data_IF_258351321230
#
_entry.id   IF_258351321230
#
_cell.length_a   1.000
_cell.length_b   1.000
_cell.length_c   1.000
_cell.angle_alpha   90.00
_cell.angle_beta   90.00
_cell.angle_gamma   90.00
#
_symmetry.space_group_name_H-M   'P 1'
#
loop_
_entity.id
_entity.type
_entity.pdbx_description
1 polymer ?
#
# COMPACT_ATOMS: atom_id res chain seq x y z
N UNK A 1 -13.41 5.13 8.19
CA UNK A 1 -13.20 4.68 6.56
C UNK A 1 -13.66 3.58 6.03
N UNK A 2 -13.44 2.84 6.48
CA UNK A 2 -14.36 0.85 6.54
C UNK A 2 -15.88 1.29 7.21
N UNK A 3 -16.14 1.54 8.40
CA UNK A 3 -17.66 1.60 8.49
C UNK A 3 -18.48 2.49 7.97
N UNK A 4 -18.16 3.68 7.12
CA UNK A 4 -18.82 4.67 6.60
C UNK A 4 -19.13 4.35 5.33
N UNK A 5 -18.92 2.81 4.92
CA UNK A 5 -18.94 2.17 3.24
C UNK A 5 -20.23 1.43 3.06
N UNK A 6 -21.23 2.55 2.58
CA UNK A 6 -22.89 1.38 1.95
C UNK A 6 -22.24 0.30 1.02
N UNK A 7 -21.61 0.01 0.72
CA UNK A 7 -21.50 -1.39 0.22
C UNK A 7 -20.81 -2.49 1.25
N UNK A 8 -19.84 -1.62 1.91
CA UNK A 8 -19.99 -2.73 3.07
C UNK A 8 -20.84 -2.96 3.95
N UNK A 9 -21.36 -2.19 4.44
CA UNK A 9 -22.67 -2.37 5.00
C UNK A 9 -23.69 -3.27 4.81
N UNK A 10 -23.86 -3.28 3.77
CA UNK A 10 -24.56 -3.96 2.61
C UNK A 10 -23.73 -5.41 2.93
N UNK A 11 -23.06 -5.96 2.44
CA UNK A 11 -22.57 -6.62 2.66
C UNK A 11 -22.58 -7.35 4.09
N UNK A 12 -21.87 -6.93 5.05
CA UNK A 12 -22.75 -7.34 6.58
C UNK A 12 -24.20 -7.50 6.73
N UNK A 13 -25.14 -6.95 6.17
CA UNK A 13 -26.22 -7.26 5.71
C UNK A 13 -26.85 -8.46 5.25
N UNK A 14 -26.09 -8.48 4.04
CA UNK A 14 -26.57 -9.81 3.48
C UNK A 14 -25.94 -10.94 4.47
N UNK A 15 -24.61 -10.49 5.11
CA UNK A 15 -24.00 -11.93 5.63
C UNK A 15 -25.11 -12.23 6.88
N UNK A 16 -25.52 -11.29 7.51
CA UNK A 16 -26.65 -11.57 8.63
C UNK A 16 -27.56 -12.31 7.80
N UNK A 17 -28.13 -12.00 6.87
CA UNK A 17 -29.38 -12.57 6.31
C UNK A 17 -29.04 -14.57 5.86
N UNK A 18 -27.92 -14.19 5.47
CA UNK A 18 -27.54 -15.78 5.36
C UNK A 18 -27.39 -16.42 6.53
N UNK A 19 -26.58 -15.88 7.30
CA UNK A 19 -26.39 -16.91 8.97
C UNK A 19 -27.68 -17.21 9.37
N UNK A 20 -29.01 -16.46 9.29
CA UNK A 20 -30.39 -16.25 9.89
C UNK A 20 -31.09 -17.56 9.36
N UNK A 21 -30.72 -17.56 7.80
CA UNK A 21 -31.06 -19.03 6.51
C UNK A 21 -30.75 -20.03 6.81
N UNK A 22 -29.36 -19.90 7.11
CA UNK A 22 -28.80 -21.00 8.00
C UNK A 22 -29.28 -21.79 9.37
N UNK A 23 -29.32 -20.65 9.83
CA UNK A 23 -30.03 -21.32 11.41
C UNK A 23 -31.68 -21.60 10.86
N UNK A 24 -32.41 -21.22 10.53
CA UNK A 24 -33.93 -21.74 10.28
C UNK A 24 -33.57 -22.95 9.46
N UNK A 25 -32.76 -23.28 8.55
CA UNK A 25 -32.62 -24.36 7.67
C UNK A 25 -32.10 -25.49 8.44
N UNK A 26 -31.06 -25.35 10.26
CA UNK A 26 -30.76 -26.13 10.69
C UNK A 26 -31.59 -26.27 11.90
N UNK A 27 -32.84 -25.33 12.06
CA UNK A 27 -34.27 -25.65 12.93
C UNK A 27 -34.72 -26.82 12.51
N UNK A 28 -35.07 -26.54 10.88
CA UNK A 28 -35.91 -27.77 10.11
C UNK A 28 -35.60 -28.90 10.23
N UNK A 29 -34.27 -29.15 9.82
CA UNK A 29 -33.50 -29.90 9.94
C UNK A 29 -33.64 -31.52 12.01
N UNK A 30 -33.31 -30.50 12.00
CA UNK A 30 -33.98 -31.22 13.65
C UNK A 30 -35.04 -31.76 13.90
N UNK A 31 -36.31 -30.57 13.73
CA UNK A 31 -37.82 -30.77 13.86
C UNK A 31 -37.93 -32.08 12.97
N UNK A 32 -37.12 -32.24 11.59
CA UNK A 32 -37.29 -33.72 10.83
C UNK A 32 -36.96 -34.60 11.31
N UNK A 33 -35.60 -34.81 12.48
CA UNK A 33 -35.22 -35.51 13.07
C UNK A 33 -36.60 -36.11 14.80
N UNK A 34 -36.71 -34.95 15.17
CA UNK A 34 -37.54 -35.42 16.16
C UNK A 34 -39.16 -35.98 15.43
N UNK A 35 -39.44 -35.21 14.43
CA UNK A 35 -40.79 -36.35 13.37
C UNK A 35 -40.87 -38.02 13.29
N UNK A 36 -39.58 -38.06 12.41
CA UNK A 36 -38.81 -39.48 12.48
C UNK A 36 -38.77 -40.30 13.71
N UNK A 37 -38.74 -39.97 14.74
CA UNK A 37 -38.50 -40.42 16.34
C UNK A 37 -39.65 -40.52 16.44
N UNK A 38 -40.68 -39.54 16.02
CA UNK A 38 -41.87 -39.97 16.32
C UNK A 38 -42.98 -40.87 15.44
N UNK A 39 -42.41 -41.28 13.69
CA UNK A 39 -43.16 -41.86 12.88
C UNK A 39 -44.00 -41.26 12.16
N UNK A 40 -43.82 -39.82 12.11
CA UNK A 40 -44.50 -38.67 11.31
C UNK A 40 -43.58 -38.41 9.91
N UNK A 41 -44.00 -39.52 8.80
CA UNK A 41 -43.28 -39.17 7.70
C UNK A 41 -43.63 -38.14 6.58
N UNK A 42 -45.15 -37.99 6.86
CA UNK A 42 -45.07 -36.52 5.85
C UNK A 42 -45.16 -35.61 6.55
N UNK A 43 -44.83 -35.13 7.62
CA UNK A 43 -44.02 -33.78 8.50
C UNK A 43 -42.39 -33.58 7.88
N UNK A 44 -41.89 -34.91 8.11
CA UNK A 44 -40.36 -35.23 8.08
C UNK A 44 -39.92 -34.52 6.41
N UNK A 45 -41.08 -35.03 5.62
CA UNK A 45 -41.00 -34.86 3.87
C UNK A 45 -40.82 -33.01 3.69
N UNK A 46 -41.66 -32.45 4.39
CA UNK A 46 -41.84 -31.23 4.75
C UNK A 46 -40.99 -30.36 5.17
N UNK A 47 -40.25 -30.82 6.63
CA UNK A 47 -39.32 -30.40 7.16
C UNK A 47 -37.41 -30.32 6.24
N UNK A 48 -37.78 -31.24 5.39
CA UNK A 48 -36.46 -31.76 4.69
C UNK A 48 -36.84 -30.80 3.58
N UNK A 49 -37.94 -30.23 2.82
CA UNK A 49 -37.94 -30.09 1.99
C UNK A 49 -37.42 -28.17 2.34
N UNK A 50 -37.65 -27.62 3.26
CA UNK A 50 -37.85 -26.93 3.65
C UNK A 50 -36.53 -26.33 4.13
N UNK A 51 -35.99 -27.30 4.38
CA UNK A 51 -34.48 -26.97 4.79
C UNK A 51 -33.83 -26.78 3.40
N UNK A 52 -34.19 -27.71 2.51
CA UNK A 52 -33.52 -27.23 1.61
C UNK A 52 -33.30 -25.78 0.50
N UNK A 53 -35.04 -25.46 0.58
CA UNK A 53 -35.06 -24.01 0.25
C UNK A 53 -34.30 -23.08 0.67
N UNK A 54 -34.32 -22.77 2.17
CA UNK A 54 -33.87 -22.23 2.85
C UNK A 54 -32.39 -22.36 2.82
N UNK A 55 -31.44 -23.43 2.22
CA UNK A 55 -30.14 -23.90 2.24
C UNK A 55 -29.88 -22.86 0.72
N UNK A 56 -30.23 -23.16 0.22
CA UNK A 56 -30.11 -22.40 -1.26
C UNK A 56 -30.51 -21.12 -1.31
N UNK A 57 -31.44 -20.68 -0.47
CA UNK A 57 -31.42 -19.25 -0.32
C UNK A 57 -30.04 -18.64 0.34
N UNK A 58 -29.98 -19.52 1.57
CA UNK A 58 -28.51 -18.55 1.93
C UNK A 58 -27.24 -18.84 1.26
N UNK A 59 -27.29 -19.98 0.31
CA UNK A 59 -26.09 -19.59 -0.58
C UNK A 59 -26.13 -18.73 -1.52
N UNK A 60 -27.15 -18.29 -2.38
CA UNK A 60 -27.95 -17.17 -3.04
C UNK A 60 -27.11 -16.45 -2.68
N UNK A 61 -27.59 -15.68 -1.33
CA UNK A 61 -27.30 -14.81 -0.23
C UNK A 61 -25.79 -14.56 -0.10
N UNK A 62 -25.42 -15.47 0.08
CA UNK A 62 -23.88 -15.32 0.20
C UNK A 62 -23.07 -15.06 -1.07
N UNK A 63 -23.30 -15.73 -2.39
CA UNK A 63 -22.93 -15.38 -3.47
C UNK A 63 -22.96 -13.55 -3.26
N UNK A 64 -24.05 -12.73 -3.09
CA UNK A 64 -24.43 -11.47 -3.05
C UNK A 64 -23.49 -10.85 -2.08
N UNK A 65 -23.50 -11.20 -0.93
CA UNK A 65 -22.40 -10.56 0.14
C UNK A 65 -20.91 -10.51 -0.46
N UNK A 66 -20.34 -11.85 -1.13
CA UNK A 66 -19.34 -11.85 -1.59
C UNK A 66 -19.21 -10.80 -2.58
N UNK A 67 -19.81 -10.63 -3.48
CA UNK A 67 -19.71 -9.16 -4.38
C UNK A 67 -20.05 -8.26 -3.93
N UNK A 68 -20.56 -7.91 -3.05
CA UNK A 68 -20.70 -6.85 -2.33
C UNK A 68 -19.90 -6.27 -1.34
N UNK A 69 -19.16 -7.52 -0.88
CA UNK A 69 -17.33 -7.16 -0.22
C UNK A 69 -16.43 -6.43 -1.26
N UNK A 70 -16.35 -7.28 -2.25
CA UNK A 70 -15.10 -7.15 -3.60
C UNK A 70 -15.59 -5.25 -3.87
N UNK A 71 -16.68 -4.98 -4.44
CA UNK A 71 -17.18 -3.29 -4.68
C UNK A 71 -16.76 -2.90 -3.19
N UNK A 72 -17.00 -2.84 -2.22
CA UNK A 72 -16.58 -2.05 -0.85
C UNK A 72 -15.01 -2.25 -1.04
N UNK A 73 -14.42 -3.25 -1.07
CA UNK A 73 -12.37 -2.76 -1.23
C UNK A 73 -12.39 -1.90 -2.19
N UNK A 74 -12.95 -2.25 -3.28
CA UNK A 74 -12.45 -0.62 -4.45
C UNK A 74 -13.29 -0.06 -4.50
N UNK A 75 -14.25 0.27 -3.89
CA UNK A 75 -14.43 2.00 -3.57
C UNK A 75 -13.82 2.14 -2.31
N UNK A 76 -13.36 1.76 -1.52
CA UNK A 76 -12.55 2.38 0.11
C UNK A 76 -11.39 2.26 -0.50
N UNK A 77 -10.71 1.29 -1.49
CA UNK A 77 -9.36 2.00 -2.25
C UNK A 77 -9.42 2.63 -3.41
N UNK A 78 -10.00 3.16 -4.17
CA UNK A 78 -10.72 4.32 -4.73
C UNK A 78 -10.48 5.75 -3.95
N UNK A 79 -11.36 5.67 -3.05
CA UNK A 79 -11.54 6.96 -1.98
C UNK A 79 -10.06 7.03 -1.35
N UNK A 80 -9.36 6.39 -1.16
CA UNK A 80 -8.06 5.83 -0.31
C UNK A 80 -6.82 6.82 -1.23
N UNK A 81 -6.78 5.69 -2.32
CA UNK A 81 -5.79 6.37 -3.61
C UNK A 81 -6.47 7.78 -3.72
N UNK A 82 -7.56 8.24 -3.84
CA UNK A 82 -7.33 9.71 -4.34
C UNK A 82 -7.29 10.28 -3.40
N UNK A 83 -7.83 10.65 -1.75
CA UNK A 83 -7.60 11.09 -0.78
C UNK A 83 -5.52 11.23 -0.51
N UNK A 84 -5.31 10.15 -0.45
CA UNK A 84 -3.79 10.08 -0.32
C UNK A 84 -3.36 10.71 -1.57
N UNK A 85 -3.35 10.89 -2.98
CA UNK A 85 -3.09 11.70 -4.03
C UNK A 85 -3.07 13.18 -3.71
N UNK A 86 -4.76 13.05 -3.57
CA UNK A 86 -4.56 14.87 -3.49
C UNK A 86 -4.10 15.36 -2.42
N UNK A 87 -3.97 15.05 -1.25
CA UNK A 87 -2.93 15.31 0.16
C UNK A 87 -1.28 15.71 0.04
N UNK A 88 -0.77 14.25 -0.81
CA UNK A 88 0.04 14.44 -1.71
C UNK A 88 0.48 15.04 -2.47
N UNK A 89 -0.55 15.61 -3.25
CA UNK A 89 -0.36 16.81 -4.32
C UNK A 89 -0.57 18.14 -3.80
N UNK A 90 -1.38 18.52 -3.06
CA UNK A 90 -1.69 19.70 -2.30
C UNK A 90 -0.62 20.83 -2.22
N UNK A 91 0.32 20.27 -1.71
CA UNK A 91 1.43 21.12 -1.98
C UNK A 91 2.70 20.46 -2.51
N UNK A 92 3.96 21.73 -3.28
CA UNK A 92 4.84 21.18 -3.79
C UNK A 92 6.17 20.49 -2.54
N UNK A 93 6.01 21.00 -1.40
CA UNK A 93 6.75 20.90 -0.13
C UNK A 93 6.74 18.68 -0.16
N UNK A 94 5.66 18.13 -0.66
CA UNK A 94 6.28 16.72 -1.03
C UNK A 94 6.71 16.32 -2.03
N UNK A 95 7.10 17.40 -3.25
CA UNK A 95 7.52 16.62 -4.43
C UNK A 95 8.95 16.37 -4.33
N UNK A 96 9.24 15.32 -3.25
CA UNK A 96 10.44 14.93 -3.01
C UNK A 96 10.49 13.52 -4.40
N UNK A 97 12.06 12.75 -4.47
CA UNK A 97 12.14 11.86 -5.47
C UNK A 97 11.86 10.59 -4.50
N UNK A 98 12.11 10.60 -3.22
CA UNK A 98 11.87 10.09 -1.99
C UNK A 98 10.33 9.38 -1.95
N UNK A 99 9.72 10.78 -1.90
CA UNK A 99 8.00 10.10 -1.65
C UNK A 99 7.44 9.55 -2.86
N UNK A 100 8.35 9.80 -4.21
CA UNK A 100 7.26 9.40 -5.36
C UNK A 100 8.04 8.05 -5.55
N UNK A 101 8.87 7.32 -5.25
CA UNK A 101 9.40 6.33 -4.90
C UNK A 101 8.73 5.53 -4.09
N UNK A 102 8.23 6.14 -2.80
CA UNK A 102 7.29 4.91 -1.64
C UNK A 102 6.15 5.52 -2.26
N UNK A 103 5.81 6.57 -2.84
CA UNK A 103 4.14 6.21 -3.02
C UNK A 103 3.56 5.05 -3.89
N UNK A 104 4.06 5.27 -5.32
CA UNK A 104 4.07 3.97 -5.73
C UNK A 104 3.54 2.69 -5.64
N UNK A 105 4.56 1.76 -4.63
CA UNK A 105 4.90 1.21 -4.03
C UNK A 105 3.95 0.53 -2.50
N UNK A 106 3.91 1.77 -2.27
CA UNK A 106 2.78 1.97 -1.28
C UNK A 106 1.09 1.73 -1.59
N UNK A 107 0.67 2.55 -2.30
CA UNK A 107 -0.28 2.28 -2.97
C UNK A 107 -0.97 1.33 -3.59
N UNK A 108 0.28 0.80 -4.40
CA UNK A 108 -0.19 -0.46 -5.34
C UNK A 108 0.03 -2.35 -4.64
N UNK A 109 1.46 -1.74 -3.65
CA UNK A 109 1.78 -3.21 -2.99
C UNK A 109 1.47 -2.96 -1.65
N UNK A 110 0.64 -2.19 -1.03
CA UNK A 110 0.79 -2.18 1.06
C UNK A 110 -0.86 -2.18 1.09
N UNK A 111 -0.92 -0.42 0.46
CA UNK A 111 -2.88 -0.57 0.76
C UNK A 111 -3.74 -1.09 -0.36
N UNK A 112 -4.41 -1.59 -1.08
CA UNK A 112 -4.76 -2.39 -2.50
C UNK A 112 -4.95 -3.85 -1.23
N UNK A 113 -3.69 -4.44 -1.16
CA UNK A 113 -3.82 -5.49 -1.00
C UNK A 113 -4.65 -5.55 1.19
N UNK A 114 -3.99 -4.67 1.63
CA UNK A 114 -4.50 -4.35 2.91
C UNK A 114 -6.19 -4.39 3.27
N UNK A 115 -6.44 -2.92 2.00
CA UNK A 115 -8.15 -2.71 2.45
C UNK A 115 -8.92 -3.92 2.14
N UNK A 116 -8.11 -4.62 0.50
CA UNK A 116 -9.22 -5.93 0.52
C UNK A 116 -9.17 -6.65 1.78
N UNK A 117 -8.01 -7.49 2.27
CA UNK A 117 -8.42 -8.18 3.37
C UNK A 117 -9.09 -7.52 4.50
N UNK A 118 -9.24 -6.47 4.89
CA UNK A 118 -9.75 -6.05 5.80
C UNK A 118 -11.13 -6.03 5.67
N UNK A 119 -11.60 -5.73 4.47
CA UNK A 119 -13.00 -5.93 4.39
C UNK A 119 -13.92 -7.67 4.27
N UNK A 120 -13.23 -8.31 3.77
CA UNK A 120 -13.00 -10.23 3.46
C UNK A 120 -13.28 -10.32 5.39
N UNK A 121 -12.04 -9.92 6.28
CA UNK A 121 -11.68 -10.22 7.14
C UNK A 121 -13.24 -10.04 8.35
N UNK A 122 -13.49 -8.60 8.03
CA UNK A 122 -14.66 -8.23 8.47
C UNK A 122 -16.39 -9.17 8.34
N UNK A 123 -16.27 -9.48 7.32
CA UNK A 123 -17.09 -10.36 6.60
C UNK A 123 -17.13 -11.70 7.50
N UNK A 124 -15.76 -12.22 7.51
CA UNK A 124 -15.71 -13.69 7.68
C UNK A 124 -15.99 -13.54 9.76
N UNK A 125 -15.81 -12.50 9.95
CA UNK A 125 -15.44 -12.38 11.53
C UNK A 125 -16.95 -12.26 11.95
N UNK A 126 -17.99 -11.71 10.85
CA UNK A 126 -19.05 -11.14 11.30
C UNK A 126 -19.86 -13.11 11.33
N UNK A 127 -19.15 -13.38 10.50
CA UNK A 127 -20.53 -14.87 9.56
C UNK A 127 -20.12 -15.67 10.46
N UNK A 128 -18.70 -15.82 11.02
CA UNK A 128 -18.35 -16.65 12.01
C UNK A 128 -19.03 -16.75 13.37
N UNK A 129 -18.97 -15.39 13.59
CA UNK A 129 -19.49 -14.97 15.57
C UNK A 129 -21.24 -15.03 15.25
N UNK A 130 -22.01 -14.54 13.96
CA UNK A 130 -23.46 -14.87 13.98
C UNK A 130 -23.60 -16.69 13.83
N UNK A 131 -22.75 -17.26 13.20
CA UNK A 131 -23.02 -18.75 12.80
C UNK A 131 -22.81 -19.52 14.50
N UNK A 132 -21.89 -19.40 15.33
CA UNK A 132 -21.90 -19.41 16.16
C UNK A 132 -23.22 -19.92 17.18
N UNK A 133 -23.42 -18.00 17.28
CA UNK A 133 -24.27 -17.66 18.24
C UNK A 133 -25.73 -18.03 17.63
N UNK A 134 -26.51 -18.04 16.53
CA UNK A 134 -27.76 -18.72 15.87
C UNK A 134 -27.50 -20.15 16.35
N UNK A 135 -26.42 -20.96 15.58
CA UNK A 135 -26.04 -22.51 16.07
C UNK A 135 -26.46 -22.56 17.82
N UNK A 136 -25.66 -22.45 18.78
CA UNK A 136 -26.05 -22.50 19.69
C UNK A 136 -27.41 -21.79 20.14
N UNK A 137 -28.39 -21.47 19.40
CA UNK A 137 -29.52 -20.71 20.05
C UNK A 137 -30.67 -22.01 18.76
N UNK A 138 -30.40 -22.55 17.94
CA UNK A 138 -30.89 -23.20 17.09
C UNK A 138 -30.77 -24.86 18.15
N UNK A 139 -29.77 -24.76 19.22
CA UNK A 139 -29.71 -26.27 19.82
C UNK A 139 -30.59 -26.18 20.96
N UNK A 140 -30.34 -24.64 21.64
CA UNK A 140 -31.40 -24.44 22.87
C UNK A 140 -33.01 -24.81 22.67
N UNK A 141 -33.54 -24.20 21.59
CA UNK A 141 -34.68 -24.79 20.77
C UNK A 141 -34.71 -25.88 20.64
N UNK A 142 -33.89 -26.69 20.07
CA UNK A 142 -34.31 -28.21 19.43
C UNK A 142 -34.24 -29.79 20.42
N UNK A 143 -32.92 -28.93 21.08
CA UNK A 143 -32.67 -30.54 21.79
C UNK A 143 -32.74 -30.00 23.79
N UNK A 144 -32.92 -28.51 23.84
CA UNK A 144 -33.20 -28.55 25.19
C UNK A 144 -32.02 -27.49 26.08
N UNK A 145 -32.08 -26.99 26.97
CA UNK A 145 -31.34 -26.58 27.57
C UNK A 145 -30.15 -27.29 28.15
N UNK A 146 -29.87 -28.15 28.69
CA UNK A 146 -28.69 -29.42 29.03
C UNK A 146 -27.53 -29.13 28.04
N UNK A 147 -28.55 -29.58 27.04
CA UNK A 147 -27.41 -29.81 25.87
C UNK A 147 -26.58 -28.84 25.41
N UNK A 148 -27.33 -27.78 25.17
CA UNK A 148 -27.12 -26.78 24.81
C UNK A 148 -26.21 -25.50 26.03
N UNK A 149 -26.64 -25.58 27.41
CA UNK A 149 -25.66 -25.02 27.88
C UNK A 149 -24.13 -25.96 28.38
N UNK A 150 -24.37 -27.06 28.54
CA UNK A 150 -22.32 -27.51 27.90
C UNK A 150 -22.29 -27.18 26.93
N UNK A 151 -22.70 -27.01 25.79
CA UNK A 151 -21.91 -26.59 24.71
C UNK A 151 -21.46 -24.67 24.67
N UNK A 152 -22.89 -24.54 24.86
CA UNK A 152 -21.90 -22.76 25.73
C UNK A 152 -20.61 -22.97 26.41
N UNK A 153 -20.43 -23.33 27.27
CA UNK A 153 -19.85 -23.75 28.21
C UNK A 153 -18.26 -24.08 28.17
N UNK A 154 -18.59 -25.02 27.09
CA UNK A 154 -17.13 -25.55 26.25
C UNK A 154 -16.55 -24.32 25.06
N UNK A 155 -17.35 -23.47 24.81
CA UNK A 155 -17.31 -22.36 23.67
C UNK A 155 -16.41 -21.44 24.45
N UNK A 156 -17.20 -21.10 25.67
CA UNK A 156 -16.55 -20.11 27.12
C UNK A 156 -15.12 -20.27 27.37
N UNK A 157 -15.03 -21.48 27.58
CA UNK A 157 -13.63 -22.04 27.71
C UNK A 157 -12.76 -21.98 26.75
N UNK A 158 -12.97 -22.02 25.55
CA UNK A 158 -12.15 -22.20 24.39
C UNK A 158 -12.25 -20.41 24.38
N UNK A 159 -12.85 -19.78 24.26
CA UNK A 159 -12.61 -17.92 24.07
C UNK A 159 -11.75 -16.98 25.57
N UNK A 160 -11.88 -17.78 26.26
CA UNK A 160 -11.18 -17.69 27.28
C UNK A 160 -9.51 -18.20 27.16
N UNK A 161 -9.54 -19.16 26.67
CA UNK A 161 -8.09 -19.89 26.19
C UNK A 161 -7.30 -18.59 24.81
N UNK A 162 -8.05 -18.50 24.35
CA UNK A 162 -7.54 -17.14 23.03
C UNK A 162 -7.34 -15.84 23.82
N UNK A 163 -8.10 -15.55 24.51
CA UNK A 163 -7.82 -14.24 25.29
C UNK A 163 -6.80 -14.49 26.26
N UNK A 164 -5.77 -15.17 27.06
CA UNK A 164 -5.10 -15.52 27.53
C UNK A 164 -3.72 -15.58 26.51
N UNK A 165 -3.89 -16.53 25.58
CA UNK A 165 -2.69 -16.35 24.20
C UNK A 165 -2.59 -14.98 23.14
N UNK A 166 -3.60 -14.48 23.43
CA UNK A 166 -3.72 -12.83 22.57
C UNK A 166 -2.64 -12.37 22.71
N UNK A 167 -1.93 -11.87 23.58
CA UNK A 167 -0.66 -10.94 24.10
C UNK A 167 0.65 -11.86 23.12
N UNK A 168 0.73 -13.03 23.66
CA UNK A 168 1.73 -13.75 22.87
C UNK A 168 1.98 -13.70 21.45
N UNK A 169 0.42 -13.56 20.58
CA UNK A 169 0.34 -13.75 19.51
C UNK A 169 0.71 -11.88 18.82
N UNK A 170 0.47 -11.51 19.64
CA UNK A 170 0.22 -9.91 18.93
C UNK A 170 1.68 -9.29 19.29
N UNK A 171 2.98 -10.32 20.33
CA UNK A 171 4.15 -10.06 20.23
C UNK A 171 5.09 -10.89 19.04
N UNK A 172 4.65 -11.73 19.04
CA UNK A 172 5.12 -13.01 17.88
C UNK A 172 5.00 -12.57 16.88
N UNK A 173 3.84 -11.90 16.08
CA UNK A 173 2.99 -11.40 14.73
C UNK A 173 4.19 -9.90 14.62
N UNK A 174 4.35 -8.98 15.73
CA UNK A 174 4.93 -7.74 15.50
C UNK A 174 6.09 -8.19 15.27
N UNK A 175 7.13 -9.04 15.45
CA UNK A 175 8.43 -9.63 15.59
C UNK A 175 8.66 -9.91 14.18
N UNK A 176 7.54 -11.12 13.59
CA UNK A 176 8.05 -11.53 12.11
C UNK A 176 7.77 -10.59 11.12
N UNK A 177 6.61 -9.61 11.33
CA UNK A 177 6.41 -8.28 10.30
C UNK A 177 7.97 -7.67 10.25
N UNK A 178 8.33 -7.29 11.60
CA UNK A 178 9.85 -6.33 11.39
C UNK A 178 10.70 -7.58 10.58
N UNK A 179 11.11 -8.47 11.09
CA UNK A 179 11.83 -9.04 10.39
C UNK A 179 11.51 -9.58 8.65
N UNK A 180 10.45 -10.01 8.45
CA UNK A 180 9.87 -9.71 7.44
C UNK A 180 10.43 -8.07 6.30
N UNK A 181 9.96 -6.94 7.04
CA UNK A 181 10.78 -5.97 6.62
C UNK A 181 11.49 -5.79 6.16
N UNK A 182 12.96 -6.01 7.54
CA UNK A 182 14.17 -6.24 7.31
C UNK A 182 14.97 -7.00 6.01
N UNK A 183 14.24 -8.51 5.91
CA UNK A 183 14.42 -9.33 5.21
C UNK A 183 14.14 -8.44 3.27
N UNK A 184 13.04 -8.06 3.02
CA UNK A 184 13.06 -7.46 2.12
C UNK A 184 13.78 -6.15 1.50
N UNK A 185 13.79 -4.80 2.41
CA UNK A 185 15.01 -4.36 2.54
C UNK A 185 16.40 -4.67 2.47
N UNK A 186 16.72 -5.99 2.50
CA UNK A 186 18.30 -6.42 2.41
C UNK A 186 18.50 -6.82 0.87
N UNK A 187 17.18 -7.07 0.39
CA UNK A 187 16.95 -7.33 -1.27
C UNK A 187 18.15 -6.69 -1.93
N UNK A 188 17.63 -5.17 -2.45
CA UNK A 188 18.31 -4.29 -2.82
C UNK A 188 19.54 -4.43 -2.95
N UNK A 189 20.53 -4.32 -1.67
CA UNK A 189 22.15 -4.15 -1.76
C UNK A 189 22.70 -5.53 -2.12
N UNK A 190 21.77 -6.73 -1.52
CA UNK A 190 22.01 -8.04 -2.19
C UNK A 190 22.34 -8.55 -3.53
N UNK A 191 21.15 -7.54 -4.54
CA UNK A 191 21.25 -7.61 -5.51
C UNK A 191 22.43 -6.62 -6.21
N UNK A 192 22.40 -5.20 -5.65
CA UNK A 192 23.55 -4.40 -6.35
C UNK A 192 25.20 -5.56 -5.87
N UNK A 193 25.21 -5.67 -4.53
CA UNK A 193 26.77 -6.75 -4.29
C UNK A 193 26.93 -7.54 -4.76
N UNK A 194 25.78 -8.43 -5.51
CA UNK A 194 25.92 -9.50 -7.02
C UNK A 194 26.14 -9.09 -8.38
N UNK A 195 25.64 -7.95 -8.96
CA UNK A 195 26.12 -7.25 -9.88
C UNK A 195 27.06 -6.92 -10.09
N UNK A 196 26.96 -5.38 -9.27
CA UNK A 196 28.65 -4.93 -9.27
C UNK A 196 29.73 -4.95 -8.61
N UNK A 197 29.74 -5.92 -7.62
CA UNK A 197 30.53 -5.78 -6.59
C UNK A 197 31.61 -6.95 -6.93
N UNK A 198 32.66 -7.39 -6.39
CA UNK A 198 33.62 -8.38 -6.36
C UNK A 198 32.40 -9.71 -6.28
N UNK A 199 33.47 -10.56 -6.62
CA UNK A 199 32.95 -12.53 -6.35
C UNK A 199 33.18 -12.52 -5.11
N UNK A 200 33.59 -11.63 -3.86
CA UNK A 200 34.16 -11.66 -2.49
C UNK A 200 32.35 -11.23 -2.37
N UNK A 201 32.09 -9.95 -2.48
CA UNK A 201 30.96 -9.03 -1.97
C UNK A 201 29.75 -9.52 -2.61
N UNK A 202 29.48 -10.32 -3.35
CA UNK A 202 28.73 -11.16 -4.10
C UNK A 202 28.17 -12.34 -2.74
N UNK A 203 29.41 -13.21 -2.93
CA UNK A 203 29.33 -14.32 -1.63
C UNK A 203 28.82 -13.79 0.11
N UNK A 204 29.26 -12.62 0.32
CA UNK A 204 28.87 -11.60 1.42
C UNK A 204 27.54 -10.94 1.36
N UNK A 205 27.21 -10.99 -0.03
CA UNK A 205 25.55 -10.32 -0.22
C UNK A 205 24.48 -11.18 0.33
N UNK A 206 24.96 -12.54 -0.92
CA UNK A 206 24.32 -14.15 -0.66
C UNK A 206 23.84 -14.28 1.20
N UNK A 207 25.37 -14.64 1.47
CA UNK A 207 25.60 -15.17 2.44
C UNK A 207 24.03 -14.33 4.49
N UNK A 208 24.32 -12.90 3.74
CA UNK A 208 23.93 -11.82 4.70
C UNK A 208 22.29 -12.02 4.56
N UNK A 209 22.39 -12.18 3.28
CA UNK A 209 20.45 -12.02 3.05
C UNK A 209 19.92 -13.69 3.27
N UNK A 210 21.05 -14.68 2.81
CA UNK A 210 20.41 -16.15 3.49
C UNK A 210 20.16 -15.92 5.06
N UNK A 211 21.10 -15.77 6.47
CA UNK A 211 21.17 -15.49 7.33
C UNK A 211 19.64 -14.04 7.61
N UNK A 212 19.70 -13.26 6.46
CA UNK A 212 18.24 -12.56 7.11
C UNK A 212 16.89 -13.51 6.52
N UNK A 213 16.39 -14.15 6.00
CA UNK A 213 15.86 -15.12 5.56
C UNK A 213 15.43 -16.25 6.14
N UNK A 214 16.71 -17.04 6.92
CA UNK A 214 16.55 -17.75 7.98
C UNK A 214 16.10 -17.48 9.56
N UNK A 215 16.63 -15.90 10.02
CA UNK A 215 15.69 -15.14 10.88
C UNK A 215 14.05 -14.86 10.76
N UNK A 216 13.58 -14.79 9.48
CA UNK A 216 12.31 -14.61 9.29
C UNK A 216 11.77 -15.94 9.47
N UNK A 217 11.81 -16.85 8.62
CA UNK A 217 11.56 -17.93 8.80
C UNK A 217 11.46 -18.81 9.65
N UNK A 218 12.25 -18.68 10.76
CA UNK A 218 11.99 -19.17 12.10
C UNK A 218 11.26 -18.18 12.85
N UNK A 219 11.26 -17.29 12.66
CA UNK A 219 9.91 -16.31 13.60
C UNK A 219 8.67 -16.80 12.90
N UNK A 220 8.55 -16.87 11.45
CA UNK A 220 7.32 -17.27 10.67
C UNK A 220 6.73 -18.66 11.36
N UNK A 221 8.01 -19.48 11.09
CA UNK A 221 7.02 -20.98 11.70
C UNK A 221 6.44 -21.23 13.27
N UNK A 222 7.46 -20.35 14.21
CA UNK A 222 6.97 -19.76 15.66
C UNK A 222 5.45 -19.33 15.93
N UNK A 223 5.34 -18.20 14.57
CA UNK A 223 3.58 -17.74 14.65
C UNK A 223 3.07 -18.63 14.27
N UNK A 224 3.08 -19.79 13.24
CA UNK A 224 2.44 -20.39 12.44
C UNK A 224 1.79 -21.27 13.75
N UNK A 225 3.03 -22.07 14.27
CA UNK A 225 2.50 -23.22 15.30
C UNK A 225 2.14 -22.56 16.33
N UNK A 226 2.44 -21.10 16.68
CA UNK A 226 1.21 -20.79 17.98
C UNK A 226 0.04 -20.32 17.59
N UNK A 227 -0.12 -20.01 16.23
CA UNK A 227 -1.85 -19.50 15.83
C UNK A 227 -2.24 -20.87 15.91
N UNK A 228 -1.57 -22.11 15.24
CA UNK A 228 -2.54 -23.51 15.35
C UNK A 228 -2.66 -24.31 16.59
N UNK A 229 -1.97 -23.53 17.12
CA UNK A 229 -2.39 -24.56 18.69
C UNK A 229 -3.35 -23.76 19.57
N UNK A 230 -3.53 -22.49 19.23
CA UNK A 230 -4.91 -21.45 19.47
C UNK A 230 -5.70 -21.94 18.73
N UNK A 231 -5.60 -22.02 17.46
CA UNK A 231 -6.83 -22.24 17.04
C UNK A 231 -7.64 -23.79 17.16
N UNK A 232 -6.78 -25.04 17.48
CA UNK A 232 -7.26 -25.81 17.60
C UNK A 232 -7.61 -26.60 18.56
N UNK A 233 -7.25 -25.97 20.29
CA UNK A 233 -7.14 -25.94 21.63
C UNK A 233 -8.79 -26.15 21.91
N UNK A 234 -9.57 -25.16 21.30
CA UNK A 234 -11.12 -24.92 21.29
C UNK A 234 -11.78 -26.19 21.01
N UNK A 235 -11.32 -26.73 19.74
CA UNK A 235 -11.75 -28.43 18.68
C UNK A 235 -11.99 -29.31 20.06
N UNK A 236 -10.76 -29.18 20.63
CA UNK A 236 -10.12 -30.59 21.46
C UNK A 236 -10.81 -30.67 22.80
N UNK A 237 -10.68 -29.34 22.97
CA UNK A 237 -11.24 -29.16 24.55
C UNK A 237 -12.79 -29.64 24.40
N UNK A 238 -13.75 -29.27 23.43
CA UNK A 238 -15.71 -28.56 22.93
C UNK A 238 -15.85 -29.96 22.87
N UNK A 239 -14.92 -31.28 22.12
CA UNK A 239 -15.08 -32.58 21.88
C UNK A 239 -15.09 -33.30 22.80
N UNK A 240 -14.01 -33.42 23.68
CA UNK A 240 -13.70 -34.24 24.63
C UNK A 240 -15.37 -33.70 25.63
N UNK A 241 -15.29 -32.70 25.67
CA UNK A 241 -16.55 -32.39 27.01
C UNK A 241 -17.59 -33.03 26.43
N UNK A 242 -18.40 -33.02 25.11
CA UNK A 242 -19.31 -33.69 24.12
C UNK A 242 -19.01 -35.32 24.46
N UNK A 243 -18.21 -35.78 24.01
CA UNK A 243 -17.75 -37.02 24.18
C UNK A 243 -18.24 -37.51 25.81
N UNK A 244 -18.09 -36.63 26.63
CA UNK A 244 -18.08 -36.60 28.14
C UNK A 244 -19.60 -36.40 28.73
N UNK A 245 -20.69 -35.99 27.48
CA UNK A 245 -21.27 -35.09 27.79
C UNK A 245 -22.40 -37.12 27.41
N UNK A 246 -22.13 -37.14 26.07
CA UNK A 246 -22.57 -38.29 25.29
C UNK A 246 -22.95 -40.10 26.76
N UNK A 247 -21.90 -39.23 27.67
CA UNK A 247 -21.90 -40.67 28.52
C UNK A 247 -23.08 -40.99 29.50
N UNK A 248 -23.74 -39.72 29.84
CA UNK A 248 -24.91 -39.97 30.47
C UNK A 248 -26.16 -40.30 29.86
N UNK A 249 -26.31 -41.12 30.03
CA UNK A 249 -27.28 -41.95 29.28
C UNK A 249 -28.71 -41.43 29.12
N UNK A 250 -29.04 -40.90 31.05
CA UNK A 250 -30.22 -40.42 31.46
C UNK A 250 -31.22 -39.30 30.85
N UNK A 251 -30.07 -38.53 29.57
CA UNK A 251 -30.18 -37.40 29.67
C UNK A 251 -30.75 -37.27 28.36
N UNK A 252 -31.57 -38.42 27.75
CA UNK A 252 -31.50 -39.21 26.12
C UNK A 252 -33.09 -39.89 26.21
N UNK A 253 -33.64 -39.19 25.39
CA UNK A 253 -35.07 -39.34 24.62
C UNK A 253 -34.92 -39.63 23.36
N UNK A 254 -35.83 -40.78 22.92
CA UNK A 254 -35.90 -40.98 21.35
C UNK A 254 -35.70 -40.01 20.40
N UNK A 255 -36.77 -38.82 20.97
CA UNK A 255 -37.10 -37.69 20.09
C UNK A 255 -35.54 -36.64 20.10
N UNK A 256 -34.89 -36.98 21.40
CA UNK A 256 -34.05 -35.83 21.33
C UNK A 256 -32.70 -36.68 21.18
N UNK A 257 -32.43 -37.74 21.01
CA UNK A 257 -31.78 -38.62 20.31
C UNK A 257 -31.73 -38.33 18.18
N UNK A 258 -33.01 -38.45 18.14
CA UNK A 258 -33.02 -38.49 16.85
C UNK A 258 -32.64 -36.79 16.23
N UNK A 259 -32.93 -35.89 17.27
CA UNK A 259 -32.41 -34.21 16.69
C UNK A 259 -31.02 -33.96 16.64
N UNK A 260 -30.42 -34.88 18.09
CA UNK A 260 -29.18 -34.73 17.80
C UNK A 260 -28.55 -35.27 16.64
N UNK A 261 -28.57 -36.45 16.31
CA UNK A 261 -28.47 -37.18 15.44
C UNK A 261 -28.52 -35.97 14.24
N UNK A 262 -29.50 -35.74 13.88
CA UNK A 262 -29.63 -34.53 12.81
C UNK A 262 -28.70 -33.30 12.72
N UNK A 263 -28.59 -32.94 13.77
CA UNK A 263 -27.55 -32.04 14.23
C UNK A 263 -25.78 -32.30 14.52
N UNK A 264 -25.61 -33.40 14.67
CA UNK A 264 -24.15 -33.24 14.79
C UNK A 264 -23.61 -33.12 13.87
N UNK A 265 -23.56 -33.01 12.68
CA UNK A 265 -22.14 -32.42 11.45
C UNK A 265 -22.67 -30.85 11.96
N UNK A 266 -23.47 -30.65 12.17
CA UNK A 266 -23.31 -28.72 12.79
C UNK A 266 -22.94 -28.70 14.04
N UNK A 267 -23.06 -29.42 14.87
CA UNK A 267 -22.05 -28.99 16.39
C UNK A 267 -20.45 -29.50 15.96
N UNK A 268 -20.25 -30.25 15.05
CA UNK A 268 -18.23 -30.30 14.35
C UNK A 268 -18.60 -29.35 13.76
N UNK A 269 -19.26 -28.31 12.91
CA UNK A 269 -19.14 -27.09 11.87
C UNK A 269 -18.76 -25.95 13.36
N UNK A 270 -19.69 -25.81 13.98
CA UNK A 270 -19.46 -24.88 15.27
C UNK A 270 -18.45 -24.74 15.90
N UNK A 271 -17.63 -25.90 16.05
CA UNK A 271 -15.97 -26.02 16.17
C UNK A 271 -15.41 -25.51 15.32
N UNK A 272 -15.49 -26.09 14.02
CA UNK A 272 -14.66 -25.34 12.92
C UNK A 272 -14.49 -24.01 13.04
N UNK A 273 -15.96 -23.16 12.99
CA UNK A 273 -16.39 -21.95 13.12
C UNK A 273 -15.49 -20.87 14.17
N UNK A 274 -15.48 -21.43 15.26
CA UNK A 274 -14.79 -21.25 16.42
C UNK A 274 -13.16 -21.27 16.24
N UNK A 275 -12.28 -22.29 15.61
CA UNK A 275 -11.38 -22.23 14.89
C UNK A 275 -10.97 -21.30 14.30
N UNK A 276 -12.03 -21.08 13.24
CA UNK A 276 -11.75 -19.75 11.92
C UNK A 276 -11.77 -18.11 12.65
N UNK A 277 -13.12 -18.27 13.75
CA UNK A 277 -12.97 -17.36 15.00
C UNK A 277 -11.94 -16.68 15.17
N UNK A 278 -11.09 -17.79 15.75
CA UNK A 278 -9.86 -17.76 16.75
C UNK A 278 -8.49 -17.15 15.73
N UNK A 279 -8.74 -17.83 14.35
CA UNK A 279 -7.75 -17.49 13.22
C UNK A 279 -7.96 -16.06 12.99
N UNK A 280 -9.26 -15.53 12.67
CA UNK A 280 -9.77 -14.16 12.13
C UNK A 280 -9.32 -13.09 13.16
N UNK A 281 -9.41 -13.50 14.87
CA UNK A 281 -9.60 -12.16 15.75
C UNK A 281 -7.76 -12.09 15.45
N UNK A 282 -6.94 -13.21 15.41
CA UNK A 282 -5.59 -13.00 15.45
C UNK A 282 -5.03 -12.11 14.31
N UNK A 283 -5.69 -12.19 12.75
CA UNK A 283 -5.52 -11.60 12.14
C UNK A 283 -5.74 -10.38 11.84
N UNK A 284 -7.20 -9.77 13.03
CA UNK A 284 -7.46 -8.75 12.96
C UNK A 284 -6.63 -7.52 13.67
N UNK A 285 -6.29 -7.90 14.02
CA UNK A 285 -4.68 -7.15 15.11
C UNK A 285 -3.67 -6.96 13.93
N UNK A 286 -3.40 -7.60 13.27
CA UNK A 286 -2.23 -7.38 12.45
C UNK A 286 -2.70 -6.47 11.20
N UNK A 287 -4.06 -6.41 10.49
CA UNK A 287 -4.73 -5.99 9.81
C UNK A 287 -4.88 -4.51 10.43
N UNK A 288 -5.33 -4.20 11.63
CA UNK A 288 -5.47 -2.86 12.39
C UNK A 288 -4.42 -2.15 12.37
N UNK A 289 -2.86 -3.00 12.78
CA UNK A 289 -1.85 -2.38 12.76
C UNK A 289 -1.56 -1.94 11.51
N UNK A 290 -1.69 -2.33 10.58
CA UNK A 290 -1.56 -1.56 8.74
C UNK A 290 -2.27 -1.30 8.36
N UNK A 291 -3.51 -0.72 8.66
CA UNK A 291 -4.67 0.18 8.79
C UNK A 291 -4.27 1.47 9.43
N UNK A 292 -3.33 0.98 10.36
CA UNK A 292 -2.75 2.43 11.26
C UNK A 292 -1.68 3.04 10.44
N UNK A 293 -1.29 2.17 9.74
CA UNK A 293 0.09 2.69 8.98
C UNK A 293 -0.46 3.20 7.82
N UNK A 294 -1.21 2.99 7.26
CA UNK A 294 -2.48 3.59 6.42
C UNK A 294 -2.83 4.81 6.43
N UNK A 295 -3.10 5.35 7.29
CA UNK A 295 -3.75 6.49 8.44
C UNK A 295 -2.46 7.55 8.04
N UNK A 296 -1.35 6.89 8.93
CA UNK A 296 -0.09 7.91 9.62
C UNK A 296 0.87 8.01 8.02
N UNK A 297 0.54 7.62 6.62
CA UNK A 297 1.29 7.07 5.57
C UNK A 297 1.90 8.93 5.00
N UNK A 298 0.51 9.60 4.92
CA UNK A 298 0.81 10.94 4.49
C UNK A 298 2.05 11.93 5.75
N UNK A 299 1.49 11.53 6.97
CA UNK A 299 1.96 12.16 7.71
C UNK A 299 3.58 12.33 7.69
N UNK A 300 3.90 10.64 7.71
CA UNK A 300 5.78 10.57 7.61
C UNK A 300 6.19 10.64 5.94
N UNK A 301 5.49 11.53 5.17
CA UNK A 301 6.14 12.06 3.86
C UNK A 301 7.40 13.27 3.98
N UNK A 302 8.12 13.19 3.27
CA UNK A 302 9.10 14.31 3.43
C UNK A 302 8.54 15.56 3.03
N UNK A 303 9.07 16.20 3.92
CA UNK A 303 8.48 18.26 3.76
C UNK A 303 9.79 18.66 2.93
N UNK A 304 9.77 19.01 1.98
CA UNK A 304 10.74 19.94 1.78
C UNK A 304 10.29 21.71 2.13
N UNK A 305 11.22 21.99 2.77
CA UNK A 305 11.61 23.14 3.87
C UNK A 305 12.08 24.59 2.39
N UNK A 306 11.11 25.37 2.31
CA UNK A 306 11.93 26.59 1.01
C UNK A 306 11.96 27.32 1.95
N UNK A 307 12.17 27.50 3.65
CA UNK A 307 12.66 29.02 4.10
C UNK A 307 14.39 28.64 4.25
N UNK A 308 14.64 27.56 3.90
CA UNK A 308 15.88 26.95 4.36
C UNK A 308 17.00 27.42 3.19
N UNK A 309 16.56 27.59 2.12
CA UNK A 309 16.98 27.71 0.11
C UNK A 309 18.31 28.55 0.56
N UNK A 310 19.57 28.32 0.59
CA UNK A 310 20.73 28.97 -0.02
C UNK A 310 20.53 29.63 -1.20
N UNK A 311 19.82 31.16 -1.52
CA UNK A 311 19.70 32.00 -2.31
C UNK A 311 21.01 32.58 -3.01
N UNK A 312 21.77 32.39 -1.77
CA UNK A 312 23.13 33.58 -1.86
C UNK A 312 24.26 32.80 -2.85
N UNK A 313 23.84 31.01 -3.16
CA UNK A 313 24.92 30.58 -3.72
C UNK A 313 24.40 29.82 -5.34
N UNK A 314 23.30 31.27 -5.84
CA UNK A 314 22.32 30.52 -6.68
C UNK A 314 22.74 32.32 -7.60
N UNK A 315 23.20 32.18 -9.02
CA UNK A 315 22.87 32.76 -9.75
C UNK A 315 22.04 33.29 -10.76
N UNK A 316 21.41 33.94 -11.21
CA UNK A 316 19.96 33.91 -12.78
C UNK A 316 20.19 34.89 -13.50
N UNK A 317 21.01 34.68 -14.53
CA UNK A 317 21.26 35.40 -15.81
C UNK A 317 19.72 35.22 -16.16
N UNK A 318 19.16 36.61 -16.94
CA UNK A 318 18.43 37.35 -18.23
C UNK A 318 19.25 37.85 -19.17
N UNK A 319 18.47 37.91 -20.48
CA UNK A 319 19.59 38.51 -21.60
C UNK A 319 19.71 39.80 -21.71
N UNK A 320 19.57 40.50 -20.73
CA UNK A 320 19.35 41.66 -20.56
C UNK A 320 20.64 42.08 -19.33
N UNK A 321 20.27 41.67 -18.25
CA UNK A 321 21.09 41.91 -16.91
C UNK A 321 20.86 40.56 -16.30
N UNK A 322 21.45 40.61 -15.41
CA UNK A 322 21.68 39.22 -13.67
C UNK A 322 20.65 39.57 -12.84
N UNK A 323 19.78 39.05 -12.28
CA UNK A 323 18.87 39.09 -11.65
C UNK A 323 19.14 38.27 -10.20
N UNK A 324 19.21 39.04 -9.14
CA UNK A 324 19.08 38.54 -7.42
C UNK A 324 18.01 37.15 -7.55
N UNK A 325 18.10 36.21 -6.80
CA UNK A 325 16.74 35.72 -6.90
C UNK A 325 15.71 35.25 -6.26
N UNK A 326 15.82 36.46 -5.21
CA UNK A 326 14.79 36.93 -5.12
C UNK A 326 14.06 37.92 -5.81
N UNK A 327 14.44 38.92 -6.41
CA UNK A 327 14.24 39.70 -7.35
C UNK A 327 13.38 39.07 -8.28
N UNK A 328 13.95 37.87 -8.93
CA UNK A 328 12.85 37.29 -9.79
C UNK A 328 11.76 37.01 -9.03
N UNK A 329 11.88 36.27 -8.07
CA UNK A 329 10.61 35.77 -7.26
C UNK A 329 10.12 36.53 -7.01
N UNK A 330 9.96 37.49 -6.83
CA UNK A 330 8.84 39.07 -6.53
C UNK A 330 8.32 38.95 -8.00
N UNK A 331 9.37 39.45 -8.60
CA UNK A 331 9.19 39.92 -10.54
C UNK A 331 7.84 38.94 -10.91
N UNK A 332 8.09 37.75 -10.27
CA UNK A 332 7.21 36.43 -11.03
C UNK A 332 5.44 36.49 -10.05
N UNK A 333 5.74 36.99 -9.05
CA UNK A 333 4.78 36.83 -7.78
C UNK A 333 3.58 37.98 -8.22
N UNK A 334 4.29 39.26 -8.96
CA UNK A 334 3.55 40.11 -9.21
C UNK A 334 2.83 39.93 -10.47
N UNK A 335 3.43 38.95 -11.28
CA UNK A 335 2.80 38.65 -12.80
C UNK A 335 3.70 39.84 -13.43
N UNK A 336 4.79 40.31 -13.13
CA UNK A 336 5.36 41.92 -14.00
C UNK A 336 6.14 41.28 -15.06
N UNK A 337 6.77 39.82 -15.37
CA UNK A 337 7.40 39.24 -16.39
C UNK A 337 6.55 38.31 -17.41
N UNK A 338 6.18 38.82 -18.36
CA UNK A 338 5.31 38.76 -19.35
C UNK A 338 6.35 37.64 -20.55
N UNK A 339 7.34 37.61 -21.03
CA UNK A 339 8.20 36.75 -21.58
C UNK A 339 9.91 36.95 -21.35
N UNK A 340 10.81 35.69 -21.94
CA UNK A 340 12.08 36.10 -21.77
C UNK A 340 12.61 34.30 -21.40
N UNK A 341 13.62 34.74 -21.13
CA UNK A 341 14.59 33.48 -21.02
C UNK A 341 15.68 33.52 -19.93
N UNK A 342 15.80 32.94 -18.58
CA UNK A 342 16.07 32.88 -17.65
C UNK A 342 16.92 31.62 -17.49
N UNK A 343 18.65 31.75 -17.03
CA UNK A 343 19.25 30.63 -16.83
C UNK A 343 19.48 30.93 -15.40
N UNK A 344 19.62 29.37 -14.47
CA UNK A 344 19.95 29.46 -13.10
C UNK A 344 21.56 28.91 -12.62
N UNK A 345 22.48 29.45 -12.60
CA UNK A 345 23.38 28.62 -12.50
C UNK A 345 24.18 29.02 -11.00
N UNK A 346 24.81 28.04 -11.17
CA UNK A 346 25.56 27.75 -9.44
C UNK A 346 25.98 26.40 -9.17
N UNK A 347 26.75 25.96 -7.94
CA UNK A 347 27.38 24.62 -7.74
C UNK A 347 26.33 23.58 -7.79
N UNK A 348 27.20 22.62 -7.69
CA UNK A 348 26.62 20.97 -7.49
C UNK A 348 25.87 21.41 -6.38
N UNK A 349 24.76 21.24 -5.97
CA UNK A 349 24.29 21.09 -4.22
C UNK A 349 23.49 22.70 -3.78
N UNK A 350 24.20 24.01 -4.48
CA UNK A 350 23.56 25.21 -4.40
C UNK A 350 22.47 25.51 -4.11
N UNK A 351 21.61 24.58 -4.36
CA UNK A 351 19.57 24.43 -4.15
C UNK A 351 19.21 24.83 -5.49
N UNK A 352 19.65 24.90 -7.15
CA UNK A 352 19.25 25.32 -8.09
C UNK A 352 17.18 24.49 -8.29
N UNK A 353 17.60 22.87 -8.49
CA UNK A 353 16.21 22.51 -8.61
C UNK A 353 15.07 22.86 -6.98
N UNK A 354 15.95 23.16 -6.30
CA UNK A 354 15.29 23.71 -5.27
C UNK A 354 14.44 24.97 -5.38
N UNK A 355 14.92 25.72 -6.07
CA UNK A 355 15.08 26.97 -6.50
C UNK A 355 13.47 27.08 -7.73
N UNK A 356 13.56 26.18 -8.47
CA UNK A 356 12.79 25.90 -8.81
C UNK A 356 11.42 25.79 -8.48
N UNK A 357 11.45 24.98 -7.58
CA UNK A 357 10.22 24.44 -6.42
C UNK A 357 9.87 25.13 -6.12
N UNK A 358 10.33 26.63 -5.86
CA UNK A 358 10.31 27.91 -4.72
C UNK A 358 9.56 28.56 -6.02
N UNK A 359 9.97 28.20 -7.31
CA UNK A 359 9.16 29.20 -7.93
C UNK A 359 7.62 28.95 -8.44
N UNK A 360 8.06 27.69 -8.37
CA UNK A 360 6.33 27.16 -8.78
C UNK A 360 5.52 26.83 -7.64
N UNK A 361 5.75 27.31 -6.43
CA UNK A 361 4.77 27.10 -5.64
C UNK A 361 4.10 28.77 -5.77
N UNK A 362 4.97 29.71 -6.33
CA UNK A 362 4.14 31.11 -6.19
C UNK A 362 3.51 30.62 -7.77
N UNK A 363 4.17 30.33 -8.65
CA UNK A 363 3.65 30.39 -9.97
C UNK A 363 2.82 29.06 -10.14
N UNK A 364 1.88 29.08 -9.30
CA UNK A 364 1.15 27.93 -9.44
C UNK A 364 0.68 26.83 -10.92
N UNK A 365 0.50 27.98 -12.13
CA UNK A 365 0.29 27.78 -13.04
C UNK A 365 1.16 27.27 -13.99
N UNK A 366 2.94 27.49 -13.39
CA UNK A 366 4.10 27.29 -14.35
C UNK A 366 4.27 25.73 -14.68
N UNK A 367 4.85 24.93 -15.94
CA UNK A 367 5.40 23.68 -15.78
C UNK A 367 6.60 23.51 -15.80
N UNK A 368 6.70 22.59 -14.87
CA UNK A 368 8.40 22.91 -14.01
C UNK A 368 8.68 20.74 -14.47
N UNK A 369 9.54 20.81 -15.38
CA UNK A 369 10.31 19.68 -16.06
C UNK A 369 11.42 19.30 -15.40
N UNK A 370 11.40 18.11 -14.74
CA UNK A 370 12.62 17.52 -14.00
C UNK A 370 13.11 16.62 -14.70
N UNK A 371 14.67 15.70 -14.58
CA UNK A 371 15.17 14.68 -15.45
C UNK A 371 14.22 13.69 -15.54
N UNK A 372 13.27 13.78 -14.36
CA UNK A 372 12.66 12.28 -13.82
C UNK A 372 10.93 12.42 -14.02
N UNK A 373 10.56 13.85 -14.31
CA UNK A 373 9.13 13.59 -14.72
C UNK A 373 9.01 13.20 -16.18
N UNK A 374 7.46 12.77 -16.48
CA UNK A 374 7.52 12.13 -17.49
C UNK A 374 5.80 12.30 -17.71
N UNK A 375 5.72 13.48 -18.90
CA UNK A 375 4.27 13.20 -19.05
C UNK A 375 3.48 12.65 -19.89
N UNK A 376 4.54 11.66 -20.42
CA UNK A 376 4.02 10.73 -21.13
C UNK A 376 3.90 9.68 -21.21
N UNK A 377 3.05 8.51 -21.53
CA UNK A 377 3.55 7.49 -21.53
C UNK A 377 4.80 6.93 -22.10
N UNK A 378 5.41 5.75 -21.14
CA UNK A 378 6.51 4.75 -21.79
C UNK A 378 6.40 5.13 -23.32
N UNK A 379 6.80 5.04 -24.09
CA UNK A 379 6.92 4.35 -25.31
C UNK A 379 8.52 4.13 -25.38
N UNK A 380 8.68 2.76 -25.37
CA UNK A 380 9.47 1.91 -25.31
C UNK A 380 10.36 1.79 -26.70
N UNK A 381 9.82 2.58 -27.97
CA UNK A 381 10.39 2.70 -29.24
C UNK A 381 11.35 4.06 -28.89
N UNK A 382 11.45 4.75 -28.31
CA UNK A 382 12.38 6.28 -28.33
C UNK A 382 13.32 6.21 -27.54
N UNK A 383 14.46 6.62 -28.37
CA UNK A 383 15.98 7.00 -27.29
C UNK A 383 15.15 8.00 -26.24
N UNK A 384 16.45 7.96 -24.92
CA UNK A 384 16.06 9.01 -23.79
C UNK A 384 16.29 10.19 -24.11
N UNK A 385 17.14 10.37 -25.59
CA UNK A 385 17.32 12.13 -25.93
C UNK A 385 15.95 12.35 -26.39
N UNK A 386 15.17 11.24 -27.69
CA UNK A 386 13.87 11.45 -28.36
C UNK A 386 13.13 11.75 -27.35
N UNK A 387 12.73 11.00 -26.43
CA UNK A 387 11.86 10.89 -25.31
C UNK A 387 11.90 12.58 -24.91
N UNK A 388 12.99 13.36 -24.42
CA UNK A 388 12.77 13.96 -23.69
C UNK A 388 12.68 15.96 -24.83
N UNK A 389 13.04 15.72 -25.63
CA UNK A 389 12.79 16.41 -27.17
C UNK A 389 11.27 16.11 -27.14
N UNK A 390 10.51 15.15 -27.20
CA UNK A 390 8.96 14.70 -27.30
C UNK A 390 8.42 15.37 -26.34
N UNK A 391 8.74 15.26 -25.00
CA UNK A 391 8.18 15.78 -23.81
C UNK A 391 7.84 17.26 -23.71
N UNK A 392 9.56 18.36 -24.40
CA UNK A 392 9.40 19.39 -24.38
C UNK A 392 8.56 19.58 -25.51
N UNK A 393 8.43 19.67 -26.51
CA UNK A 393 7.52 19.67 -27.31
C UNK A 393 5.57 19.74 -27.30
N UNK A 394 5.82 18.55 -25.96
CA UNK A 394 4.22 18.23 -25.49
C UNK A 394 4.07 19.28 -24.30
N UNK A 395 5.07 20.07 -23.73
CA UNK A 395 4.69 20.82 -22.68
C UNK A 395 4.69 22.20 -23.42
N UNK A 396 5.03 22.55 -24.22
CA UNK A 396 5.18 23.58 -25.25
C UNK A 396 3.63 23.93 -25.77
N UNK A 397 3.03 22.29 -26.23
CA UNK A 397 1.85 22.54 -26.74
C UNK A 397 0.15 22.68 -26.12
N UNK A 398 0.90 22.91 -24.68
CA UNK A 398 0.17 23.08 -23.42
C UNK A 398 0.12 24.52 -22.99
N UNK A 399 0.89 25.04 -24.08
CA UNK A 399 0.65 27.15 -23.95
C UNK A 399 1.05 27.41 -22.54
N UNK A 400 2.21 26.51 -21.72
CA UNK A 400 2.04 27.56 -19.96
C UNK A 400 2.45 28.60 -20.13
N UNK A 401 1.99 29.87 -19.04
CA UNK A 401 2.56 30.59 -18.61
C UNK A 401 3.81 30.94 -18.62
N UNK A 402 4.17 30.28 -17.88
CA UNK A 402 5.57 29.54 -17.56
C UNK A 402 6.38 28.34 -17.37
N UNK A 403 7.19 28.14 -18.30
CA UNK A 403 8.62 26.93 -18.38
C UNK A 403 9.58 26.97 -17.72
N UNK A 404 9.86 25.65 -16.63
CA UNK A 404 10.79 25.50 -16.28
C UNK A 404 11.17 24.41 -16.39
N UNK A 405 13.29 24.52 -16.61
CA UNK A 405 13.19 23.04 -16.80
C UNK A 405 14.91 22.94 -16.30
N UNK A 406 14.67 21.56 -15.28
CA UNK A 406 15.89 21.44 -14.35
C UNK A 406 16.86 20.54 -15.09
N UNK A 407 18.01 21.01 -15.74
CA UNK A 407 19.28 20.26 -16.57
C UNK A 407 18.49 19.55 -17.25
N UNK A 408 18.12 19.76 -18.24
CA UNK A 408 17.53 19.71 -19.52
C UNK A 408 18.53 19.25 -20.75
N UNK A 409 19.67 19.85 -20.31
CA UNK A 409 20.73 19.71 -21.33
C UNK A 409 21.73 17.91 -20.64
N UNK A 410 21.26 17.34 -19.84
CA UNK A 410 21.46 16.00 -18.96
C UNK A 410 21.37 15.02 -20.27
N UNK A 411 22.97 14.19 -20.26
CA UNK A 411 22.62 13.46 -21.31
C UNK A 411 22.12 13.09 -22.58
N UNK A 412 22.27 14.38 -23.07
CA UNK A 412 21.94 14.60 -24.39
C UNK A 412 22.75 15.02 -25.54
N UNK A 413 22.79 14.70 -26.58
CA UNK A 413 23.92 14.74 -27.51
C UNK A 413 23.22 16.37 -28.13
N UNK A 414 24.77 16.46 -28.93
CA UNK A 414 24.74 17.73 -29.49
C UNK A 414 23.76 18.45 -30.71
N UNK A 415 23.28 17.41 -31.67
CA UNK A 415 21.98 17.79 -32.18
C UNK A 415 20.61 17.96 -31.03
N UNK A 416 20.02 16.73 -30.35
CA UNK A 416 19.27 17.41 -29.41
C UNK A 416 19.40 18.74 -28.73
N UNK A 417 20.23 19.08 -28.00
CA UNK A 417 20.96 20.09 -27.25
C UNK A 417 20.09 21.38 -28.34
N UNK A 418 20.89 21.53 -29.34
CA UNK A 418 20.62 22.32 -30.54
C UNK A 418 18.83 22.73 -30.88
N UNK A 419 18.27 21.34 -31.10
CA UNK A 419 17.04 21.58 -31.74
C UNK A 419 16.03 22.04 -30.15
N UNK A 420 16.54 21.68 -29.01
CA UNK A 420 15.73 21.98 -27.50
C UNK A 420 16.41 23.52 -27.24
N UNK A 421 17.41 23.71 -27.77
CA UNK A 421 17.68 25.13 -27.32
C UNK A 421 16.52 26.15 -28.44
N UNK A 422 16.54 26.07 -29.44
CA UNK A 422 16.37 26.76 -30.48
C UNK A 422 14.36 26.72 -30.22
N UNK A 423 14.17 25.29 -29.73
CA UNK A 423 12.80 25.23 -29.30
C UNK A 423 12.42 26.30 -28.06
N UNK A 424 13.24 26.70 -27.33
CA UNK A 424 12.98 27.43 -26.22
C UNK A 424 13.37 28.68 -25.89
N UNK A 425 14.38 29.53 -27.35
CA UNK A 425 14.26 30.57 -27.71
C UNK A 425 13.09 31.30 -28.58
N UNK A 426 12.29 30.61 -29.37
CA UNK A 426 11.35 30.53 -29.89
C UNK A 426 10.04 30.67 -28.96
N UNK A 427 9.98 29.90 -27.41
CA UNK A 427 9.44 29.77 -26.46
C UNK A 427 9.27 30.87 -25.62
N UNK A 428 10.55 31.34 -25.71
CA UNK A 428 11.37 32.57 -24.74
C UNK A 428 10.52 33.86 -25.34
N UNK A 429 10.41 34.54 -26.85
CA UNK A 429 9.65 35.52 -27.03
C UNK A 429 8.27 35.58 -26.96
N UNK A 430 7.31 34.65 -26.62
CA UNK A 430 5.85 34.37 -26.39
C UNK A 430 5.55 34.24 -24.19
N UNK A 431 6.30 33.66 -24.26
CA UNK A 431 6.28 33.15 -22.66
C UNK A 431 7.66 33.35 -21.96
N UNK A 432 7.77 33.46 -20.40
CA UNK A 432 8.89 33.06 -19.67
C UNK A 432 9.41 31.76 -19.76
N UNK A 433 10.52 31.74 -20.03
CA UNK A 433 11.43 30.02 -19.86
C UNK A 433 12.47 30.83 -18.91
N UNK A 434 12.59 29.95 -18.02
CA UNK A 434 13.50 29.08 -16.77
C UNK A 434 14.17 27.94 -16.73
N UNK A 435 15.68 27.84 -16.92
CA UNK A 435 16.48 26.78 -17.50
C UNK A 435 17.55 26.45 -16.29
N UNK A 436 18.13 25.36 -15.74
CA UNK A 436 19.13 25.28 -14.81
C UNK A 436 19.98 24.56 -15.74
N UNK A 437 21.00 24.97 -16.05
CA UNK A 437 21.75 23.95 -17.06
C UNK A 437 23.18 23.61 -16.17
N UNK A 438 23.64 22.81 -16.68
CA UNK A 438 25.38 22.47 -16.60
C UNK A 438 26.09 23.50 -16.74
N UNK A 439 27.19 23.95 -16.86
CA UNK A 439 28.02 25.11 -17.30
C UNK A 439 29.18 23.92 -18.26
N UNK A 440 28.69 23.43 -19.36
CA UNK A 440 30.00 22.78 -20.43
C UNK A 440 30.95 24.41 -20.31
N UNK A 441 32.15 23.47 -19.84
CA UNK A 441 33.98 24.53 -20.19
C UNK A 441 34.08 25.19 -21.29
N UNK A 442 33.09 24.71 -22.36
CA UNK A 442 33.57 25.28 -23.70
C UNK A 442 32.75 26.46 -24.22
N UNK A 443 31.78 26.78 -23.59
CA UNK A 443 30.99 27.80 -24.25
C UNK A 443 31.98 29.51 -23.87
N UNK A 444 32.87 29.53 -23.22
CA UNK A 444 34.02 30.16 -22.88
C UNK A 444 34.43 31.04 -23.84
N UNK A 445 34.71 30.35 -25.74
CA UNK A 445 35.41 30.73 -26.77
C UNK A 445 35.11 31.11 -27.36
N UNK A 446 33.70 31.81 -28.14
CA UNK A 446 33.17 32.53 -28.90
C UNK A 446 32.48 33.48 -28.75
N UNK A 447 32.94 35.12 -27.98
CA UNK A 447 32.77 36.12 -28.12
C UNK A 447 33.76 37.05 -27.55
N UNK A 448 34.46 38.01 -28.30
CA UNK A 448 35.68 38.84 -28.69
C UNK A 448 36.93 38.60 -28.91
N UNK A 449 36.94 38.77 -30.21
CA UNK A 449 38.35 39.39 -31.11
C UNK A 449 39.30 40.45 -30.39
N UNK A 450 40.49 39.91 -30.64
CA UNK A 450 41.34 41.27 -31.27
C UNK A 450 42.65 40.63 -30.98
N UNK A 451 43.56 40.02 -32.26
CA UNK A 451 44.69 40.48 -32.62
C UNK A 451 45.69 41.42 -32.10
N UNK A 452 46.71 41.61 -31.40
CA UNK A 452 47.63 42.75 -31.29
C UNK A 452 49.14 42.25 -31.40
N UNK A 453 49.71 42.52 -32.43
CA UNK A 453 51.22 41.67 -32.42
C UNK A 453 52.13 42.47 -31.80
N UNK A 454 53.48 41.46 -31.20
CA UNK A 454 54.78 41.73 -31.14
C UNK A 454 55.23 42.17 -29.49
N UNK A 455 55.62 41.37 -28.72
CA UNK A 455 56.60 42.24 -27.73
C UNK A 455 58.20 40.79 -27.40
N UNK A 456 58.80 40.88 -28.13
CA UNK A 456 60.17 40.15 -27.56
C UNK A 456 60.53 40.47 -26.33
N UNK A 457 60.96 39.46 -25.66
CA UNK A 457 62.38 39.89 -24.89
C UNK A 457 61.78 38.00 -23.29
N UNK A 458 62.75 37.55 -23.01
CA UNK A 458 63.71 37.20 -23.13
C UNK A 458 64.10 35.87 -22.13
N UNK A 459 65.21 34.96 -22.49
CA UNK A 459 65.97 33.84 -21.71
C UNK A 459 65.68 34.13 -20.15
N UNK A 460 65.36 32.98 -19.45
CA UNK A 460 66.21 32.65 -18.39
C UNK A 460 65.63 30.94 -18.12
N UNK A 461 67.11 29.65 -18.35
CA UNK A 461 67.24 28.70 -17.59
C UNK A 461 67.72 28.96 -16.30
N UNK A 462 66.69 27.83 -15.08
CA UNK A 462 67.41 26.86 -14.22
C UNK A 462 66.58 26.47 -13.50
N UNK A 463 66.78 25.47 -12.50
CA UNK A 463 67.41 24.08 -12.84
C UNK A 463 67.12 23.52 -11.66
N UNK A 464 67.36 21.71 -12.04
CA UNK A 464 68.01 21.26 -10.93
C UNK A 464 66.90 20.58 -9.67
N UNK A 465 66.52 19.32 -9.38
CA UNK A 465 66.86 18.50 -8.33
C UNK A 465 65.28 17.87 -7.59
N UNK A 466 64.65 17.24 -7.31
CA UNK A 466 65.04 15.78 -7.35
C UNK A 466 64.75 15.22 -5.71
N UNK A 467 63.91 14.36 -5.25
CA UNK A 467 63.82 13.02 -4.68
C UNK A 467 63.62 13.49 -3.25
N UNK A 468 63.14 12.80 -2.40
CA UNK A 468 62.58 11.12 -2.53
C UNK A 468 61.47 11.04 -2.54
#
# INVERSE_FOLDING_TARGET
>A
MLFRDKHLLCALGLTLAQQLLLAFSTYCIAKAGTALAQGHIGRVLRDISLFFSLALAAYVTSSMAAFAATRAADHIWKEYANATLSSATASLQYASQSNRRSMAPWLGGEALPTIGHACNLSVELLSASLNIVFTLAVFLFAVGWQIASAMAAALVLSFALVMVLRRRIESTAGEMQQRRQRMLVGIEPAWDRAMFGTPAMRASGFCTLEAKMQRYFGALNRYVLLEQVVACSPIIISTLALIALLQFTDLFTASIAGALVALLPRSLQVFGNVHSLSASLSQLLLVRARLRNLAGFCAGLDRFRMHELPLQAISVEGVERTWAPAELLEALGRKGLTRGRFTVTGANGAGKSSFLKAIKEVAADALLLNPETSFLEADSSLSTGQRRVKEIENALSMAPTLLMLDEWDANLDGDNCRKIDQLLDEASRKMVVIEVRHLRPEEHSSTTSILRPGRAGGLSRNDRRGVP
#
